data_IF_028309969737
#
_entry.id   IF_028309969737
#
_cell.length_a   1.000
_cell.length_b   1.000
_cell.length_c   1.000
_cell.angle_alpha   90.00
_cell.angle_beta   90.00
_cell.angle_gamma   90.00
#
_symmetry.space_group_name_H-M   'P 1'
#
loop_
_entity.id
_entity.type
_entity.pdbx_description
1 polymer ?
#
# COMPACT_ATOMS: atom_id res chain seq x y z
N UNK A 1 -16.01 -10.83 -23.20
CA UNK A 1 -15.07 -10.88 -22.74
C UNK A 1 -15.55 -10.27 -20.99
N UNK A 2 -14.86 -11.29 -20.35
CA UNK A 2 -15.28 -10.41 -18.56
C UNK A 2 -14.01 -9.13 -18.22
N UNK A 3 -14.38 -8.32 -18.76
CA UNK A 3 -13.31 -7.26 -17.95
C UNK A 3 -12.93 -7.28 -16.57
N UNK A 4 -12.07 -7.28 -16.15
CA UNK A 4 -11.75 -6.93 -14.89
C UNK A 4 -12.22 -5.85 -14.03
N UNK A 5 -12.91 -6.16 -13.03
CA UNK A 5 -14.14 -5.55 -12.20
C UNK A 5 -13.00 -4.15 -11.72
N UNK A 6 -13.07 -2.88 -12.27
CA UNK A 6 -12.45 -1.67 -12.65
C UNK A 6 -13.27 -0.54 -11.85
N UNK A 7 -12.99 0.15 -10.52
CA UNK A 7 -14.08 0.59 -9.55
C UNK A 7 -14.43 1.98 -10.69
N UNK A 8 -13.19 2.38 -10.85
CA UNK A 8 -12.37 3.66 -11.66
C UNK A 8 -12.03 3.89 -13.22
N UNK A 9 -12.04 5.16 -13.70
CA UNK A 9 -11.54 5.11 -15.26
C UNK A 9 -10.21 5.11 -15.23
N UNK A 10 -9.57 4.76 -16.48
CA UNK A 10 -8.13 4.35 -16.44
C UNK A 10 -7.31 5.70 -16.21
N UNK A 11 -7.91 6.87 -16.33
CA UNK A 11 -7.48 8.07 -16.79
C UNK A 11 -7.42 8.68 -14.62
N UNK A 12 -7.98 8.08 -14.05
CA UNK A 12 -7.82 8.17 -11.99
C UNK A 12 -7.04 7.25 -11.58
N UNK A 13 -6.18 6.12 -12.27
CA UNK A 13 -5.46 5.67 -12.14
C UNK A 13 -3.86 6.60 -11.53
N UNK A 14 -3.28 6.25 -10.43
CA UNK A 14 -1.90 6.97 -10.43
C UNK A 14 -0.94 5.41 -10.36
N UNK A 15 0.54 5.90 -10.56
CA UNK A 15 1.16 5.40 -10.10
C UNK A 15 1.61 4.98 -9.14
N UNK A 16 1.82 4.05 -8.77
CA UNK A 16 2.18 3.59 -6.92
C UNK A 16 3.49 2.83 -7.28
N UNK A 17 4.27 2.53 -6.01
CA UNK A 17 5.25 1.61 -5.91
C UNK A 17 5.62 0.48 -4.62
N UNK A 18 4.93 -0.88 -4.93
CA UNK A 18 4.97 -1.33 -3.36
C UNK A 18 5.96 -2.24 -2.71
N UNK A 19 6.69 -2.62 -2.30
CA UNK A 19 7.62 -3.67 -1.99
C UNK A 19 7.07 -3.88 -0.63
N UNK A 20 7.94 -5.96 -1.20
CA UNK A 20 6.99 -6.77 -0.43
C UNK A 20 8.21 -6.70 1.36
N UNK A 21 7.95 -6.90 2.70
CA UNK A 21 8.61 -7.06 3.59
C UNK A 21 9.03 -8.57 3.45
N UNK A 22 10.54 -8.37 3.07
CA UNK A 22 10.75 -10.01 3.24
C UNK A 22 11.95 -10.61 4.33
N UNK A 23 11.91 -9.94 5.34
CA UNK A 23 13.09 -10.29 6.31
C UNK A 23 13.14 -9.22 7.68
N UNK A 24 13.85 -9.88 7.99
CA UNK A 24 14.37 -8.74 9.26
C UNK A 24 16.19 -9.07 9.48
N UNK A 25 16.72 -7.93 9.96
CA UNK A 25 18.70 -8.28 10.31
C UNK A 25 18.48 -7.40 11.36
N UNK A 26 19.45 -7.12 11.85
CA UNK A 26 19.80 -6.68 12.89
C UNK A 26 21.02 -5.53 12.19
N UNK A 27 21.28 -4.22 12.71
CA UNK A 27 22.09 -3.45 12.73
C UNK A 27 23.12 -3.83 13.54
N UNK A 28 24.42 -3.07 13.76
CA UNK A 28 25.55 -2.83 14.60
C UNK A 28 24.82 -2.70 15.99
N UNK A 29 23.71 -2.31 16.15
CA UNK A 29 23.59 -1.88 17.64
C UNK A 29 22.90 -2.91 17.96
N UNK A 30 22.72 -3.50 17.38
CA UNK A 30 21.71 -5.23 17.83
C UNK A 30 19.77 -4.47 17.79
N UNK A 31 19.90 -3.51 17.14
CA UNK A 31 17.98 -3.26 17.06
C UNK A 31 17.55 -4.35 15.52
N UNK A 32 16.67 -4.62 15.48
CA UNK A 32 15.92 -4.95 14.25
C UNK A 32 15.29 -4.24 12.98
N UNK A 33 16.30 -4.29 11.64
CA UNK A 33 15.66 -3.73 10.69
C UNK A 33 14.96 -4.50 10.07
N UNK A 34 13.74 -3.71 9.48
CA UNK A 34 12.79 -4.65 8.29
C UNK A 34 13.85 -4.32 6.73
N UNK A 35 13.66 -5.51 6.01
CA UNK A 35 14.22 -5.69 4.74
C UNK A 35 12.94 -5.91 3.60
N UNK A 36 13.30 -5.22 2.82
CA UNK A 36 11.77 -5.19 1.85
C UNK A 36 12.24 -5.89 0.45
N UNK A 37 11.82 -6.10 -0.52
CA UNK A 37 12.27 -6.64 -1.77
C UNK A 37 12.42 -4.98 -2.49
N UNK A 38 12.94 -5.21 -4.36
CA UNK A 38 12.67 -4.61 -4.80
C UNK A 38 11.59 -3.70 -5.15
N UNK A 39 10.86 -2.52 -5.04
CA UNK A 39 9.27 -1.79 -4.84
C UNK A 39 9.16 -2.38 -6.60
N UNK A 40 8.06 -2.39 -7.18
CA UNK A 40 6.87 -2.82 -8.29
C UNK A 40 6.10 -2.01 -8.03
N UNK A 41 6.07 -1.66 -9.69
CA UNK A 41 5.21 -0.77 -9.95
C UNK A 41 3.55 -0.74 -10.33
N UNK A 42 3.17 -0.75 -10.05
CA UNK A 42 1.45 -0.20 -10.20
C UNK A 42 0.55 0.25 -10.58
N UNK A 43 -0.65 0.45 -11.23
CA UNK A 43 -1.36 1.56 -11.42
C UNK A 43 -3.13 1.66 -10.59
N UNK A 44 -2.82 1.90 -9.73
CA UNK A 44 -4.26 1.67 -8.89
C UNK A 44 -4.86 2.98 -8.81
N UNK A 45 -6.30 3.18 -8.61
CA UNK A 45 -6.62 4.31 -8.10
C UNK A 45 -6.96 4.71 -6.41
N UNK A 46 -6.15 5.54 -5.42
CA UNK A 46 -6.25 5.61 -4.55
C UNK A 46 -7.09 6.67 -4.05
N UNK A 47 -7.31 6.66 -3.10
CA UNK A 47 -8.58 7.79 -2.24
C UNK A 47 -8.47 7.95 -0.66
N UNK A 48 -8.70 9.13 -0.22
CA UNK A 48 -8.75 9.17 0.77
C UNK A 48 -9.74 8.70 1.80
N UNK A 49 -9.75 8.51 2.79
CA UNK A 49 -10.36 7.39 3.50
C UNK A 49 -11.45 8.44 4.41
N UNK A 50 -12.58 8.24 4.19
CA UNK A 50 -13.53 9.63 4.53
C UNK A 50 -15.31 8.77 4.71
N UNK A 51 -15.42 7.81 4.43
CA UNK A 51 -17.04 7.29 4.32
C UNK A 51 -17.15 7.36 6.08
N UNK A 52 -18.51 7.37 6.17
CA UNK A 52 -18.87 7.19 8.07
C UNK A 52 -18.98 5.82 8.38
N UNK A 53 -18.73 4.96 7.61
CA UNK A 53 -18.14 3.39 8.51
C UNK A 53 -16.60 3.29 8.29
N UNK A 54 -15.82 3.66 7.66
CA UNK A 54 -14.17 3.67 7.93
C UNK A 54 -13.99 4.87 9.02
N UNK A 55 -14.82 5.39 8.92
CA UNK A 55 -14.13 6.73 10.59
C UNK A 55 -14.79 6.46 11.60
N UNK A 56 -16.03 5.25 11.40
CA UNK A 56 -15.98 4.76 12.71
C UNK A 56 -15.22 3.40 13.61
N UNK A 57 -14.88 2.78 12.10
CA UNK A 57 -13.69 2.17 12.07
C UNK A 57 -12.31 2.37 12.76
N UNK A 58 -11.51 3.04 12.05
CA UNK A 58 -10.37 4.05 11.90
C UNK A 58 -10.33 5.37 13.22
N UNK A 59 -11.29 5.69 13.40
CA UNK A 59 -11.22 6.89 14.01
C UNK A 59 -10.17 7.87 12.97
N UNK A 60 -9.87 8.76 14.05
CA UNK A 60 -8.77 9.69 13.87
C UNK A 60 -7.35 9.55 12.58
N UNK A 61 -7.62 8.06 13.03
CA UNK A 61 -6.31 7.71 11.72
C UNK A 61 -6.40 7.76 10.15
N UNK A 62 -7.92 7.73 9.90
CA UNK A 62 -8.47 8.43 8.61
C UNK A 62 -7.83 9.53 8.05
N UNK A 63 -7.06 10.71 8.70
CA UNK A 63 -6.87 11.36 7.82
C UNK A 63 -5.07 11.43 7.20
N UNK A 64 -4.65 9.82 7.83
CA UNK A 64 -3.21 9.73 7.64
C UNK A 64 -3.19 8.76 6.41
N UNK A 65 -4.83 7.84 6.25
CA UNK A 65 -5.19 6.68 5.46
C UNK A 65 -5.64 7.16 3.89
N UNK A 66 -5.38 6.20 3.30
CA UNK A 66 -5.78 6.22 1.80
C UNK A 66 -5.87 4.59 1.75
N UNK A 67 -7.23 4.55 0.44
CA UNK A 67 -7.82 3.18 0.22
C UNK A 67 -7.88 3.18 -1.54
N UNK A 68 -7.38 1.99 -1.57
CA UNK A 68 -7.08 1.66 -2.88
C UNK A 68 -8.58 -0.17 -2.78
N UNK A 69 -9.15 0.24 -4.26
CA UNK A 69 -9.98 -0.69 -4.43
C UNK A 69 -9.36 -1.41 -5.87
N UNK A 70 -9.06 -2.61 -5.89
CA UNK A 70 -8.08 -3.10 -6.83
C UNK A 70 -8.95 -4.58 -7.41
N UNK A 71 -8.33 -5.29 -8.52
CA UNK A 71 -8.78 -6.45 -9.02
C UNK A 71 -9.00 -7.66 -8.31
N UNK A 72 -9.73 -8.89 -8.13
CA UNK A 72 -9.46 -9.74 -7.27
C UNK A 72 -8.28 -10.55 -8.04
N UNK A 73 -7.89 -10.58 -9.24
CA UNK A 73 -6.67 -11.24 -9.83
C UNK A 73 -5.35 -10.77 -8.52
N UNK A 74 -5.41 -9.76 -7.87
CA UNK A 74 -4.16 -9.67 -7.07
C UNK A 74 -4.21 -10.38 -5.65
N UNK A 75 -5.23 -11.41 -5.66
CA UNK A 75 -5.28 -12.05 -4.03
C UNK A 75 -4.26 -12.33 -3.91
N UNK A 76 -3.62 -12.47 -2.83
CA UNK A 76 -2.23 -13.20 -2.49
C UNK A 76 -1.04 -12.80 -2.84
N UNK A 77 -0.91 -11.06 -3.65
CA UNK A 77 -0.30 -10.11 -4.09
C UNK A 77 0.57 -9.11 -2.88
N UNK A 78 -0.45 -8.67 -2.33
CA UNK A 78 -0.27 -7.57 -1.28
C UNK A 78 -0.54 -7.90 -0.01
N UNK A 79 0.49 -8.35 0.76
CA UNK A 79 0.06 -8.13 2.84
C UNK A 79 0.41 -7.08 3.37
N UNK A 80 -0.13 -7.89 4.71
CA UNK A 80 0.28 -6.83 6.05
C UNK A 80 1.80 -6.52 6.56
N UNK A 81 2.14 -5.00 6.17
CA UNK A 81 3.62 -5.31 6.73
C UNK A 81 4.28 -4.48 5.20
N UNK A 82 3.90 -4.86 3.97
CA UNK A 82 4.24 -4.34 2.77
C UNK A 82 4.36 -2.78 2.56
N UNK A 83 5.01 -2.39 2.08
CA UNK A 83 5.39 -1.03 2.23
C UNK A 83 4.83 0.19 0.82
N UNK A 84 4.51 0.99 0.83
CA UNK A 84 4.36 1.64 -0.49
C UNK A 84 4.53 3.00 -0.77
N UNK A 85 4.67 3.34 -1.87
CA UNK A 85 4.82 4.56 -2.32
C UNK A 85 3.77 5.50 -2.50
N UNK A 86 3.19 6.42 -2.11
CA UNK A 86 2.09 7.47 -2.86
C UNK A 86 2.04 8.60 -2.68
N UNK A 87 1.52 9.02 -3.46
CA UNK A 87 1.23 10.87 -3.11
C UNK A 87 2.52 11.35 -3.75
N UNK A 88 2.72 10.78 -4.99
CA UNK A 88 4.31 10.78 -6.01
C UNK A 88 5.76 10.70 -5.37
N UNK A 89 5.47 10.06 -4.19
CA UNK A 89 6.69 9.17 -4.15
C UNK A 89 7.19 8.29 -4.86
N UNK A 90 8.31 8.63 -4.69
CA UNK A 90 9.50 7.56 -5.49
C UNK A 90 10.54 6.95 -5.01
N UNK A 91 10.67 5.40 -5.13
CA UNK A 91 11.64 4.64 -4.55
C UNK A 91 12.86 5.34 -4.33
N UNK A 92 13.83 5.00 -3.95
CA UNK A 92 15.17 5.50 -3.48
C UNK A 92 16.11 4.73 -4.55
N UNK A 93 16.80 5.59 -5.73
CA UNK A 93 17.66 4.10 -6.87
C UNK A 93 18.68 3.89 -6.60
N UNK A 94 19.24 4.49 -5.31
CA UNK A 94 20.50 4.04 -4.77
C UNK A 94 20.65 2.12 -3.84
N UNK A 95 19.34 2.69 -3.11
CA UNK A 95 19.22 1.50 -2.07
C UNK A 95 17.69 0.83 -2.86
N UNK A 96 17.18 1.08 -3.16
CA UNK A 96 15.86 0.90 -3.81
C UNK A 96 15.32 -0.71 -3.13
N UNK A 97 15.49 -0.46 -1.96
CA UNK A 97 14.48 -1.49 -1.03
C UNK A 97 13.25 -0.98 -0.24
N UNK A 98 12.44 -0.27 -0.47
CA UNK A 98 11.35 0.39 0.13
C UNK A 98 11.15 1.05 1.79
N UNK A 99 12.89 1.48 1.58
CA UNK A 99 13.35 2.47 2.72
C UNK A 99 12.69 3.46 3.37
N UNK A 100 12.22 4.03 1.85
CA UNK A 100 11.90 5.83 1.88
C UNK A 100 10.41 5.36 1.41
N UNK A 101 9.89 4.15 1.73
CA UNK A 101 8.26 4.31 1.65
C UNK A 101 7.72 5.59 2.41
N UNK A 102 6.47 6.00 2.19
CA UNK A 102 5.60 6.85 2.89
C UNK A 102 4.30 5.83 3.29
N UNK A 103 3.63 5.24 3.14
CA UNK A 103 2.39 4.21 3.12
C UNK A 103 3.25 2.53 3.93
N UNK A 104 2.20 2.01 5.18
CA UNK A 104 2.63 0.84 4.76
C UNK A 104 0.76 0.42 4.73
N UNK A 105 0.91 -0.90 4.19
CA UNK A 105 -0.36 -1.78 3.88
C UNK A 105 -1.06 -2.28 5.19
N UNK A 106 -2.30 -2.38 5.22
CA UNK A 106 -2.83 -2.61 6.47
C UNK A 106 -3.31 -4.03 5.83
N UNK A 107 -3.76 -5.40 6.71
CA UNK A 107 -4.06 -6.68 6.19
C UNK A 107 -4.92 -6.17 4.88
N UNK A 108 -4.82 -7.13 3.71
CA UNK A 108 -6.06 -6.56 2.76
C UNK A 108 -7.21 -7.25 2.94
N UNK A 109 -8.31 -7.09 2.21
CA UNK A 109 -9.44 -7.48 3.14
C UNK A 109 -10.41 -7.81 1.46
N UNK A 110 -10.00 -9.43 1.76
CA UNK A 110 -10.36 -10.02 -0.13
C UNK A 110 -12.23 -10.37 0.30
N UNK A 111 -12.48 -9.46 -1.09
CA UNK A 111 -14.67 -9.66 -1.24
C UNK A 111 -14.21 -10.89 -2.67
N UNK A 112 -15.30 -10.62 -2.77
CA UNK A 112 -15.65 -11.76 -3.98
C UNK A 112 -15.15 -11.27 -5.65
N UNK A 113 -15.20 -10.27 -5.76
CA UNK A 113 -14.99 -9.66 -6.88
C UNK A 113 -13.57 -8.23 -6.84
N UNK A 114 -13.18 -8.10 -5.54
CA UNK A 114 -12.17 -7.03 -5.16
C UNK A 114 -11.50 -7.29 -4.23
N UNK A 115 -10.59 -6.50 -4.19
CA UNK A 115 -9.45 -6.29 -2.74
C UNK A 115 -9.69 -5.17 -2.56
N UNK A 116 -9.85 -4.61 -0.75
CA UNK A 116 -9.96 -3.14 -0.60
C UNK A 116 -8.22 -3.48 -0.01
N UNK A 117 -7.59 -2.48 0.37
CA UNK A 117 -6.48 -2.06 0.60
C UNK A 117 -6.54 -1.00 1.08
N UNK A 118 -6.01 -0.88 2.31
CA UNK A 118 -5.92 -0.06 3.03
C UNK A 118 -4.23 0.52 3.62
N UNK A 119 -3.78 2.25 3.06
CA UNK A 119 -2.68 2.27 3.39
C UNK A 119 -2.45 3.58 4.54
N UNK A 120 -1.59 3.26 5.52
CA UNK A 120 -1.46 4.38 6.67
C UNK A 120 0.00 4.75 6.64
N UNK A 121 -0.09 6.05 6.61
CA UNK A 121 1.15 6.86 6.47
C UNK A 121 2.14 6.72 7.46
N UNK A 122 3.53 6.43 7.16
CA UNK A 122 4.04 6.10 8.42
C UNK A 122 4.89 7.37 8.71
N UNK A 123 4.67 7.32 10.29
CA UNK A 123 5.53 8.63 11.10
C UNK A 123 6.91 9.01 10.42
N UNK A 124 6.87 10.10 10.60
CA UNK A 124 8.22 10.93 10.30
C UNK A 124 8.67 11.11 8.35
N UNK A 125 8.06 10.40 7.60
CA UNK A 125 7.59 10.30 6.33
C UNK A 125 7.16 11.12 5.53
#
# INVERSE_FOLDING_TARGET
>A
MIEEINAYPDDWKQDIYIASKIGVKEDEYGNEISIYSKPTSYKFNYQSVNSDSEIAEFGEKTSIMKRAVIPISYKNVFKEFDVAYLDDATPNKETNHGDTANYRLLPPRNGNAVIIIYFEKLTGK
#
